data_IF_480828626372
#
_entry.id   IF_480828626372
#
_cell.length_a   1.000
_cell.length_b   1.000
_cell.length_c   1.000
_cell.angle_alpha   90.00
_cell.angle_beta   90.00
_cell.angle_gamma   90.00
#
_symmetry.space_group_name_H-M   'P 1'
#
loop_
_entity.id
_entity.type
_entity.pdbx_description
1 polymer ?
#
# COMPACT_ATOMS: atom_id res chain seq x y z
N UNK A 1 1.90 5.83 -17.95
CA UNK A 1 2.10 7.52 -18.15
C UNK A 1 0.91 8.13 -17.90
N UNK A 2 0.03 8.32 -18.78
CA UNK A 2 -1.06 9.26 -18.75
C UNK A 2 -1.86 9.54 -17.38
N UNK A 3 -1.65 7.83 -16.63
CA UNK A 3 -1.96 8.38 -15.34
C UNK A 3 -1.00 9.40 -14.56
N UNK A 4 -0.08 8.81 -14.45
CA UNK A 4 1.01 9.90 -14.16
C UNK A 4 0.95 11.44 -14.37
N UNK A 5 1.03 11.59 -15.48
CA UNK A 5 0.91 13.27 -15.79
C UNK A 5 -0.72 13.77 -15.18
N UNK A 6 -1.84 12.67 -15.64
CA UNK A 6 -2.92 13.43 -14.70
C UNK A 6 -2.79 13.64 -13.81
N UNK A 7 -2.63 12.59 -13.07
CA UNK A 7 -2.51 13.12 -11.31
C UNK A 7 -1.30 14.22 -10.90
N UNK A 8 -0.37 14.44 -11.73
CA UNK A 8 1.09 15.13 -11.15
C UNK A 8 0.19 16.61 -11.65
N UNK A 9 -0.57 16.61 -13.00
CA UNK A 9 -1.60 18.14 -12.75
C UNK A 9 -2.72 18.24 -11.87
N UNK A 10 -3.02 17.03 -11.51
CA UNK A 10 -3.84 17.23 -10.56
C UNK A 10 -3.40 18.11 -9.16
N UNK A 11 -2.28 17.33 -8.46
CA UNK A 11 -1.70 18.00 -7.79
C UNK A 11 -1.11 19.15 -7.91
N UNK A 12 -0.66 19.75 -9.11
CA UNK A 12 -0.76 21.29 -9.66
C UNK A 12 -1.81 22.19 -9.23
N UNK A 13 -3.10 21.85 -9.66
CA UNK A 13 -4.47 22.45 -9.65
C UNK A 13 -4.79 22.06 -7.69
N UNK A 14 -4.99 21.11 -7.58
CA UNK A 14 -5.71 21.27 -6.31
C UNK A 14 -4.20 22.01 -4.77
N UNK A 15 -4.91 23.37 -4.71
CA UNK A 15 -4.58 24.27 -3.82
C UNK A 15 -3.86 23.46 -2.89
N UNK A 16 -2.44 24.04 -2.35
CA UNK A 16 -1.94 23.19 -1.06
C UNK A 16 -2.69 23.98 0.16
N UNK A 17 -3.98 23.37 0.15
CA UNK A 17 -4.65 24.11 1.40
C UNK A 17 -5.19 22.10 2.10
N UNK A 18 -5.35 22.13 3.44
CA UNK A 18 -6.08 21.58 3.68
C UNK A 18 -7.47 20.95 3.91
N UNK A 19 -7.55 20.80 2.03
CA UNK A 19 -8.89 20.05 1.69
C UNK A 19 -8.57 18.51 1.65
N UNK A 20 -10.01 17.51 1.61
CA UNK A 20 -10.21 16.38 1.28
C UNK A 20 -9.83 16.07 -0.01
N UNK A 21 -9.91 17.42 -1.06
CA UNK A 21 -9.31 16.64 -2.52
C UNK A 21 -8.19 17.02 -2.55
N UNK A 22 -7.22 17.38 -1.85
CA UNK A 22 -5.61 17.39 -1.80
C UNK A 22 -5.29 16.13 -0.83
N UNK A 23 -6.00 15.73 -0.19
CA UNK A 23 -5.55 14.42 0.73
C UNK A 23 -6.20 13.11 -0.56
N UNK A 24 -7.03 13.21 -1.38
CA UNK A 24 -7.47 12.08 -2.47
C UNK A 24 -5.96 12.46 -3.47
N UNK A 25 -5.96 13.46 -3.90
CA UNK A 25 -4.93 13.38 -5.07
C UNK A 25 -3.34 12.94 -4.45
N UNK A 26 -3.01 13.15 -3.41
CA UNK A 26 -1.85 12.20 -2.33
C UNK A 26 -2.49 10.75 -2.90
N UNK A 27 -3.64 10.62 -2.16
CA UNK A 27 -3.58 8.94 -2.12
C UNK A 27 -3.53 8.68 -3.91
N UNK A 28 -4.01 9.17 -5.05
CA UNK A 28 -3.88 8.58 -6.00
C UNK A 28 -2.56 9.06 -6.88
N UNK A 29 -1.60 9.85 -6.33
CA UNK A 29 -0.58 9.93 -6.53
C UNK A 29 0.57 8.38 -5.90
N UNK A 30 0.28 8.22 -4.86
CA UNK A 30 1.00 6.89 -4.37
C UNK A 30 0.12 5.14 -5.28
N UNK A 31 -0.94 5.73 -5.13
CA UNK A 31 -1.26 4.38 -6.05
C UNK A 31 -1.14 3.90 -7.41
N UNK A 32 -1.02 5.35 -8.42
CA UNK A 32 -0.79 5.25 -9.27
C UNK A 32 1.35 5.39 -9.34
N UNK A 33 1.76 5.98 -8.61
CA UNK A 33 3.36 5.70 -8.54
C UNK A 33 3.67 3.30 -8.36
N UNK A 34 2.78 3.02 -7.58
CA UNK A 34 2.94 1.63 -7.04
C UNK A 34 2.68 0.86 -8.37
N UNK A 35 1.52 1.25 -9.16
CA UNK A 35 1.06 0.68 -10.40
C UNK A 35 1.51 0.84 -11.96
N UNK A 36 2.24 2.04 -11.52
CA UNK A 36 3.51 2.22 -12.84
C UNK A 36 4.39 1.63 -12.54
N UNK A 37 4.97 1.63 -11.59
CA UNK A 37 6.69 0.33 -11.14
C UNK A 37 5.91 -0.33 -11.59
N UNK A 38 4.97 -0.97 -11.12
CA UNK A 38 4.82 -2.92 -11.57
C UNK A 38 4.41 -3.11 -12.91
N UNK A 39 3.83 -1.73 -13.64
CA UNK A 39 3.29 -2.52 -15.08
C UNK A 39 5.25 -2.22 -15.61
N UNK A 40 5.77 -0.86 -15.46
CA UNK A 40 7.02 -0.78 -15.92
C UNK A 40 8.09 -2.30 -15.56
N UNK A 41 8.40 -2.29 -14.20
CA UNK A 41 9.11 -3.67 -14.44
C UNK A 41 8.45 -5.13 -15.34
N UNK A 42 6.70 -5.06 -15.55
CA UNK A 42 6.12 -6.22 -16.34
C UNK A 42 6.43 -6.03 -18.02
N UNK A 43 6.14 -4.89 -18.19
CA UNK A 43 5.83 -4.53 -19.31
C UNK A 43 6.65 -3.56 -20.41
N UNK A 44 8.27 -3.23 -19.46
CA UNK A 44 9.09 -2.10 -20.29
C UNK A 44 8.74 -1.01 -20.70
N UNK A 45 7.46 -0.61 -19.72
CA UNK A 45 7.63 0.56 -20.59
C UNK A 45 8.01 2.34 -19.74
N UNK A 46 7.92 3.07 -21.06
CA UNK A 46 9.11 3.97 -21.13
C UNK A 46 8.71 4.86 -19.51
N UNK A 47 9.62 5.52 -18.84
CA UNK A 47 9.64 6.21 -17.54
C UNK A 47 8.89 7.44 -17.39
N UNK A 48 7.97 7.49 -16.65
CA UNK A 48 6.91 8.90 -16.61
C UNK A 48 7.36 9.43 -15.68
N UNK A 49 8.51 9.74 -15.33
CA UNK A 49 9.08 10.01 -14.22
C UNK A 49 8.20 10.60 -12.78
N UNK A 50 7.64 9.61 -12.42
CA UNK A 50 6.58 9.57 -11.74
C UNK A 50 7.16 9.87 -10.04
N UNK A 51 8.43 9.05 -9.98
CA UNK A 51 9.44 9.50 -9.16
C UNK A 51 10.04 10.34 -8.73
N UNK A 52 10.16 11.72 -9.81
CA UNK A 52 11.11 12.76 -9.40
C UNK A 52 10.01 13.79 -8.45
N UNK A 53 9.17 13.36 -8.20
CA UNK A 53 8.45 13.98 -6.79
C UNK A 53 8.02 13.54 -5.97
N UNK A 54 8.42 11.88 -5.76
CA UNK A 54 8.47 10.92 -4.32
C UNK A 54 8.82 11.92 -3.25
N UNK A 55 9.78 12.62 -3.09
CA UNK A 55 10.23 13.64 -1.95
C UNK A 55 9.32 14.88 -1.98
N UNK A 56 8.41 14.97 -2.97
CA UNK A 56 7.86 16.48 -2.83
C UNK A 56 6.02 16.28 -2.32
N UNK A 57 6.04 14.82 -2.61
CA UNK A 57 4.46 14.43 -2.11
C UNK A 57 4.43 13.66 -0.70
N UNK A 58 4.19 14.28 0.51
CA UNK A 58 4.02 13.78 1.59
C UNK A 58 2.81 12.37 1.27
N UNK A 59 3.56 11.62 2.55
CA UNK A 59 2.47 10.56 3.08
C UNK A 59 0.81 11.01 2.93
N UNK A 60 -0.19 10.15 2.13
CA UNK A 60 -1.62 10.35 2.77
C UNK A 60 -2.04 10.18 4.38
N UNK A 61 -3.05 11.03 4.64
CA UNK A 61 -3.49 10.78 6.02
C UNK A 61 -4.36 9.45 5.75
N UNK A 62 -4.16 8.55 7.09
CA UNK A 62 -4.62 7.38 7.07
C UNK A 62 -6.42 7.49 7.23
N UNK A 63 -6.75 8.87 7.24
CA UNK A 63 -8.59 8.96 7.63
C UNK A 63 -9.09 8.84 6.31
N UNK A 64 -10.25 8.01 6.31
CA UNK A 64 -11.17 7.63 5.44
C UNK A 64 -10.88 7.47 4.17
N UNK A 65 -9.28 6.65 4.12
CA UNK A 65 -9.24 6.46 3.04
C UNK A 65 -9.17 5.26 2.06
N UNK A 66 -10.02 4.19 2.79
CA UNK A 66 -10.35 2.97 2.07
C UNK A 66 -11.76 2.63 2.53
N UNK A 67 -12.50 3.32 2.73
CA UNK A 67 -13.92 2.99 3.43
C UNK A 67 -14.77 2.39 1.98
N UNK A 68 -14.92 1.55 1.74
CA UNK A 68 -16.49 1.24 0.50
C UNK A 68 -17.13 0.77 1.36
N UNK A 69 -18.12 1.74 0.88
CA UNK A 69 -19.21 2.14 1.57
C UNK A 69 -20.17 1.05 0.34
N UNK A 70 -20.47 -0.28 0.66
CA UNK A 70 -21.35 -1.49 0.44
C UNK A 70 -22.47 -1.21 0.38
N UNK A 71 -23.37 -0.14 0.95
CA UNK A 71 -24.44 -0.32 1.07
C UNK A 71 -25.03 1.49 0.31
N UNK A 72 -23.70 1.96 -0.59
CA UNK A 72 -23.71 2.93 -1.42
C UNK A 72 -24.31 2.61 -3.11
N UNK A 73 -25.90 2.00 -3.18
CA UNK A 73 -26.76 1.38 -3.89
C UNK A 73 -25.25 1.34 -5.33
N UNK A 74 -25.18 0.48 -6.13
CA UNK A 74 -25.05 -0.05 -7.48
C UNK A 74 -25.98 0.68 -7.99
N UNK A 75 -25.74 0.99 -9.41
CA UNK A 75 -27.03 1.13 -10.18
C UNK A 75 -27.60 -0.58 -10.94
N UNK A 76 -28.73 -1.43 -10.61
CA UNK A 76 -28.89 -1.90 -11.23
C UNK A 76 -28.29 -2.24 -12.61
N UNK A 77 -27.38 -3.34 -13.01
CA UNK A 77 -27.85 -4.16 -14.30
C UNK A 77 -28.08 -5.52 -14.36
N UNK A 78 -29.35 -5.41 -14.56
CA UNK A 78 -29.95 -6.99 -14.53
C UNK A 78 -28.93 -7.95 -15.63
N UNK A 79 -28.33 -8.46 -14.72
CA UNK A 79 -27.94 -10.26 -15.84
C UNK A 79 -27.69 -10.82 -14.88
N UNK A 80 -28.77 -11.93 -15.00
CA UNK A 80 -28.65 -13.19 -14.89
C UNK A 80 -27.23 -14.37 -14.42
N UNK A 81 -26.93 -14.92 -13.72
CA UNK A 81 -26.48 -16.43 -14.04
C UNK A 81 -25.25 -16.51 -13.17
N UNK A 82 -24.47 -17.45 -12.79
CA UNK A 82 -24.55 -18.06 -11.54
C UNK A 82 -23.36 -18.64 -11.06
N UNK A 83 -23.03 -18.49 -9.66
CA UNK A 83 -22.20 -19.80 -8.77
C UNK A 83 -20.97 -18.99 -8.10
N UNK A 84 -20.66 -18.37 -7.21
CA UNK A 84 -19.85 -18.86 -6.39
C UNK A 84 -20.20 -18.24 -4.58
N UNK A 85 -20.33 -19.57 -4.00
CA UNK A 85 -20.84 -20.11 -2.77
C UNK A 85 -19.57 -18.76 -1.75
N UNK A 86 -20.10 -17.88 -0.86
CA UNK A 86 -19.83 -17.61 0.48
C UNK A 86 -20.90 -17.31 1.38
N UNK A 87 -20.87 -18.28 1.75
CA UNK A 87 -22.26 -18.07 2.88
C UNK A 87 -21.35 -17.16 4.09
N UNK A 88 -21.83 -15.98 4.35
CA UNK A 88 -22.01 -15.29 5.57
C UNK A 88 -23.27 -14.68 5.93
N UNK A 89 -24.36 -15.02 5.83
CA UNK A 89 -25.63 -15.02 6.47
C UNK A 89 -26.30 -15.81 8.03
N UNK A 90 -25.86 -15.62 8.63
CA UNK A 90 -26.52 -16.48 10.13
C UNK A 90 -27.28 -14.91 10.60
N UNK A 91 -28.97 -15.10 10.28
CA UNK A 91 -29.76 -14.82 11.07
C UNK A 91 -29.97 -13.55 11.67
N UNK A 92 -31.16 -13.06 12.10
CA UNK A 92 -32.40 -13.24 12.44
C UNK A 92 -34.08 -12.74 11.62
N UNK A 93 -34.65 -13.47 11.84
CA UNK A 93 -36.25 -13.25 11.54
C UNK A 93 -36.46 -13.59 12.94
N UNK A 94 -37.27 -11.87 13.08
CA UNK A 94 -37.81 -12.02 14.43
C UNK A 94 -39.47 -12.30 14.26
N UNK A 95 -39.69 -12.86 15.26
CA UNK A 95 -41.28 -13.18 15.53
C UNK A 95 -41.33 -12.58 16.73
N UNK A 96 -42.73 -11.81 17.28
CA UNK A 96 -42.87 -11.08 18.13
C UNK A 96 -43.77 -11.65 19.06
N UNK A 97 -43.06 -11.71 20.31
CA UNK A 97 -43.61 -11.71 21.64
C UNK A 97 -42.73 -12.02 22.44
N UNK A 98 -42.99 -11.07 23.80
CA UNK A 98 -42.25 -10.92 25.13
C UNK A 98 -40.88 -10.20 25.11
N UNK A 99 -40.94 -9.35 25.94
CA UNK A 99 -40.59 -8.35 26.94
C UNK A 99 -39.35 -8.48 27.24
N UNK A 100 -38.41 -7.66 26.90
CA UNK A 100 -36.98 -7.38 27.67
C UNK A 100 -35.69 -6.59 27.08
N UNK A 101 -36.19 -5.39 27.37
CA UNK A 101 -35.24 -4.18 26.90
C UNK A 101 -33.56 -4.82 27.37
N UNK A 102 -32.50 -4.84 26.51
CA UNK A 102 -31.09 -5.26 26.88
C UNK A 102 -30.55 -3.95 25.64
N UNK A 103 -30.04 -3.11 26.00
CA UNK A 103 -29.05 -2.45 25.11
C UNK A 103 -27.85 -3.03 25.56
N UNK A 104 -26.57 -3.40 23.90
CA UNK A 104 -25.31 -2.66 23.55
C UNK A 104 -24.68 -4.28 23.59
N UNK A 105 -23.34 -3.98 23.18
CA UNK A 105 -22.89 -3.81 21.49
C UNK A 105 -21.98 -4.64 21.32
N UNK A 106 -22.47 -5.22 19.93
CA UNK A 106 -20.50 -5.56 19.41
C UNK A 106 -20.62 -6.41 18.32
N UNK A 107 -21.00 -5.13 17.37
CA UNK A 107 -21.16 -5.34 15.70
C UNK A 107 -20.31 -4.59 14.41
N UNK A 108 -19.73 -3.43 15.44
CA UNK A 108 -18.83 -2.47 14.57
C UNK A 108 -17.15 -2.93 14.50
N UNK A 109 -16.77 -3.59 15.10
CA UNK A 109 -15.03 -3.55 15.24
C UNK A 109 -14.38 -4.44 14.23
N UNK A 110 -15.11 -5.04 13.44
CA UNK A 110 -14.33 -6.02 12.24
C UNK A 110 -14.03 -5.17 10.88
N UNK A 111 -15.01 -3.70 10.50
CA UNK A 111 -14.86 -3.25 9.49
C UNK A 111 -13.61 -1.67 9.61
N UNK A 112 -13.78 -1.57 11.08
CA UNK A 112 -12.49 -1.41 10.92
C UNK A 112 -11.00 -1.30 10.89
N UNK A 113 -11.16 -2.73 12.06
CA UNK A 113 -9.57 -3.56 11.67
C UNK A 113 -8.89 -4.26 10.63
N UNK A 114 -10.26 -4.07 9.79
CA UNK A 114 -10.05 -4.38 8.12
C UNK A 114 -9.59 -3.26 7.13
N UNK A 115 -10.08 -1.87 7.42
CA UNK A 115 -9.75 -0.93 7.00
C UNK A 115 -8.16 -0.57 7.18
N UNK A 116 -8.27 -0.51 8.54
CA UNK A 116 -6.22 -0.11 8.94
C UNK A 116 -5.54 -1.08 9.06
N UNK A 117 -5.74 -1.98 8.40
CA UNK A 117 -5.07 -3.77 8.27
C UNK A 117 -4.74 -3.19 6.55
N UNK A 118 -5.27 -2.99 6.06
CA UNK A 118 -5.07 -2.45 4.25
C UNK A 118 -3.97 -1.29 3.98
N UNK A 119 -4.64 -0.45 5.07
CA UNK A 119 -3.88 1.16 5.30
C UNK A 119 -2.25 0.53 5.95
N UNK A 120 -2.49 0.23 6.38
CA UNK A 120 -0.81 -0.38 6.67
C UNK A 120 -0.49 -0.81 6.15
N UNK A 121 -0.64 -1.66 5.45
CA UNK A 121 -0.19 -2.65 3.85
C UNK A 121 0.16 -1.86 3.30
N UNK A 122 -0.41 -1.07 2.48
CA UNK A 122 -0.10 -0.23 1.24
C UNK A 122 0.54 0.65 2.17
N UNK A 123 0.83 1.41 3.11
CA UNK A 123 2.25 2.04 3.57
C UNK A 123 3.47 1.60 3.69
N UNK A 124 2.88 0.12 4.02
CA UNK A 124 4.46 -1.51 4.41
C UNK A 124 4.78 -1.31 2.77
N UNK A 125 3.73 -1.27 1.74
CA UNK A 125 4.47 -1.60 0.36
C UNK A 125 4.67 -0.34 -0.08
N UNK A 126 4.54 0.54 0.18
CA UNK A 126 4.84 1.43 -0.79
C UNK A 126 6.45 2.33 0.26
N UNK A 127 6.62 1.90 1.16
CA UNK A 127 8.09 2.48 2.49
C UNK A 127 9.19 1.05 1.61
N UNK A 128 8.63 0.21 1.48
CA UNK A 128 9.42 -1.37 0.80
C UNK A 128 9.83 -0.64 -0.61
N UNK A 129 8.38 -0.12 -1.41
CA UNK A 129 9.05 0.44 -2.85
C UNK A 129 9.76 1.64 -2.86
N UNK A 130 10.04 2.62 -2.06
CA UNK A 130 10.90 3.85 -1.57
C UNK A 130 12.10 2.93 -1.46
N UNK A 131 12.46 2.22 -0.52
CA UNK A 131 13.71 1.62 0.18
C UNK A 131 14.43 0.72 -1.37
N UNK A 132 13.83 0.18 -1.62
CA UNK A 132 13.91 -0.50 -3.10
C UNK A 132 14.17 0.07 -4.39
N UNK A 133 13.92 1.50 -4.48
CA UNK A 133 14.05 2.43 -5.76
C UNK A 133 15.27 3.11 -5.47
N UNK A 134 15.86 3.69 -3.94
CA UNK A 134 17.02 3.57 -3.67
C UNK A 134 18.15 2.79 -3.98
N UNK A 135 17.78 1.44 -3.88
CA UNK A 135 19.11 0.29 -4.21
C UNK A 135 19.30 0.52 -5.62
N UNK A 136 18.73 0.93 -6.49
CA UNK A 136 19.09 1.40 -8.01
C UNK A 136 19.63 2.17 -8.27
N UNK A 137 19.94 3.65 -7.61
CA UNK A 137 20.50 4.54 -7.37
C UNK A 137 22.08 4.36 -6.69
N UNK A 138 22.01 3.53 -5.59
CA UNK A 138 23.02 3.09 -4.72
C UNK A 138 24.38 2.94 -5.80
N UNK A 139 23.77 2.52 -7.20
CA UNK A 139 24.81 2.20 -8.23
C UNK A 139 25.64 3.22 -9.09
N UNK A 140 26.71 3.70 -8.92
CA UNK A 140 27.05 4.64 -9.22
C UNK A 140 27.98 4.32 -10.84
N UNK A 141 27.62 5.12 -12.35
CA UNK A 141 28.59 4.83 -13.16
C UNK A 141 29.41 5.87 -12.81
N UNK A 142 30.81 5.33 -12.98
CA UNK A 142 31.56 6.15 -13.92
C UNK A 142 32.07 6.80 -15.02
N UNK A 143 32.59 7.74 -15.06
CA UNK A 143 33.31 8.23 -16.64
C UNK A 143 33.73 7.50 -17.51
N UNK A 144 34.02 6.54 -17.34
CA UNK A 144 34.79 5.44 -17.60
C UNK A 144 34.21 4.19 -18.09
N UNK A 145 32.82 4.14 -17.38
CA UNK A 145 31.49 3.24 -17.39
C UNK A 145 31.80 1.79 -16.65
N UNK A 146 32.91 2.29 -16.01
CA UNK A 146 32.97 1.52 -14.81
C UNK A 146 31.48 1.83 -13.59
N UNK A 147 31.08 0.04 -13.16
CA UNK A 147 29.72 0.35 -12.15
C UNK A 147 30.72 -0.01 -10.92
N UNK A 148 30.48 1.29 -9.51
CA UNK A 148 30.95 1.32 -8.76
C UNK A 148 29.89 1.13 -7.50
N UNK A 149 29.83 0.04 -7.11
CA UNK A 149 28.87 -0.34 -5.66
C UNK A 149 28.90 0.71 -4.54
N UNK A 150 28.37 1.30 -3.84
CA UNK A 150 28.80 1.94 -2.95
C UNK A 150 28.02 1.32 -1.43
N UNK A 151 29.33 0.81 -0.64
CA UNK A 151 28.81 -0.38 0.31
C UNK A 151 28.26 0.96 1.35
N UNK A 152 28.52 1.96 1.57
CA UNK A 152 27.95 2.55 3.02
C UNK A 152 26.55 3.15 2.65
N UNK A 153 26.03 3.19 1.11
CA UNK A 153 24.65 3.52 0.94
C UNK A 153 23.99 2.21 1.35
N UNK A 154 24.13 1.26 0.94
CA UNK A 154 23.68 0.24 1.23
C UNK A 154 23.91 -0.39 2.57
N UNK A 155 24.88 0.30 3.48
CA UNK A 155 24.62 -0.50 4.81
C UNK A 155 23.28 0.69 5.79
N UNK A 156 23.19 1.92 4.76
CA UNK A 156 22.36 3.01 5.02
C UNK A 156 20.78 2.54 4.58
N UNK A 157 20.55 1.82 3.79
CA UNK A 157 19.57 1.42 3.11
C UNK A 157 18.96 0.34 3.82
N UNK A 158 19.92 -1.01 4.66
CA UNK A 158 19.81 -1.89 5.10
C UNK A 158 19.47 -1.25 6.78
N UNK A 159 19.37 -0.32 6.90
CA UNK A 159 18.98 0.25 8.39
C UNK A 159 18.07 1.36 8.20
N UNK A 160 17.36 1.48 7.44
CA UNK A 160 16.84 1.96 7.14
C UNK A 160 15.35 1.02 6.52
N UNK A 161 15.55 -0.52 6.59
CA UNK A 161 14.66 -1.18 6.63
C UNK A 161 14.42 -1.66 7.66
N UNK A 162 15.60 -2.26 8.74
CA UNK A 162 15.49 -2.32 9.75
C UNK A 162 14.56 -1.95 10.81
N UNK A 163 14.52 -0.22 10.71
CA UNK A 163 14.30 0.25 11.78
C UNK A 163 12.47 0.84 10.95
N UNK A 164 12.32 0.32 9.44
CA UNK A 164 10.80 0.40 8.97
C UNK A 164 10.11 -0.97 9.54
N UNK A 165 10.66 -1.63 9.36
CA UNK A 165 10.10 -3.46 10.28
C UNK A 165 10.54 -2.91 11.63
N UNK A 166 10.64 -2.50 12.16
CA UNK A 166 10.52 -2.19 13.72
C UNK A 166 9.16 -1.58 13.99
N UNK A 167 9.00 -0.33 12.85
CA UNK A 167 7.66 0.82 13.57
C UNK A 167 6.83 -0.10 12.63
N UNK A 168 6.52 -1.05 12.06
CA UNK A 168 5.09 -1.52 11.76
C UNK A 168 4.17 -1.83 12.93
N UNK A 169 3.06 -1.48 12.51
CA UNK A 169 2.03 -2.01 13.25
C UNK A 169 1.79 -3.26 13.52
N UNK A 170 0.61 -3.35 14.47
CA UNK A 170 1.05 -5.02 15.26
C UNK A 170 0.17 -5.53 14.14
N UNK A 171 -0.75 -5.21 13.82
CA UNK A 171 -1.59 -5.46 12.43
C UNK A 171 -1.03 -6.36 11.46
N UNK A 172 0.20 -6.07 10.99
CA UNK A 172 0.78 -6.07 9.96
C UNK A 172 2.40 -6.67 10.09
N UNK A 173 2.73 -6.75 11.60
CA UNK A 173 4.29 -7.41 12.20
C UNK A 173 4.40 -8.57 11.65
N UNK A 174 5.22 -9.02 11.20
CA UNK A 174 5.92 -10.09 10.75
C UNK A 174 6.83 -10.88 11.67
N UNK A 175 7.74 -10.15 12.52
CA UNK A 175 8.36 -11.09 13.72
C UNK A 175 8.03 -11.83 14.37
N UNK A 176 6.57 -11.99 14.85
CA UNK A 176 5.88 -13.26 15.33
C UNK A 176 5.67 -14.27 14.88
N UNK A 177 6.24 -15.84 14.60
CA UNK A 177 6.26 -16.64 14.22
C UNK A 177 4.47 -17.18 14.09
N UNK A 178 3.98 -16.89 14.96
CA UNK A 178 2.61 -17.32 16.12
C UNK A 178 1.61 -17.41 15.20
N UNK A 179 1.49 -16.79 13.98
CA UNK A 179 0.42 -16.76 12.74
C UNK A 179 0.58 -16.65 11.48
N UNK A 180 1.04 -17.55 10.33
CA UNK A 180 0.90 -17.11 9.52
C UNK A 180 -0.11 -16.46 8.37
N UNK A 181 -0.73 -15.23 8.83
CA UNK A 181 -0.94 -14.80 7.91
C UNK A 181 -0.56 -14.23 6.46
N UNK A 182 -1.49 -14.64 5.36
CA UNK A 182 -0.80 -14.68 4.05
C UNK A 182 0.10 -13.24 3.64
N UNK A 183 -0.67 -12.19 4.11
CA UNK A 183 -0.06 -10.53 4.69
C UNK A 183 1.01 -10.84 5.55
N UNK A 184 1.15 -10.69 6.36
CA UNK A 184 2.39 -11.28 7.00
C UNK A 184 3.84 -11.78 6.41
N UNK A 185 3.52 -12.96 5.99
CA UNK A 185 3.88 -13.64 4.89
C UNK A 185 4.66 -12.56 3.71
N UNK A 186 3.84 -12.89 2.84
CA UNK A 186 4.29 -11.61 1.99
C UNK A 186 4.99 -10.80 2.24
N UNK A 187 4.84 -9.75 3.12
CA UNK A 187 5.73 -8.55 3.66
C UNK A 187 7.01 -9.10 4.30
N UNK A 188 6.96 -9.95 5.29
CA UNK A 188 8.74 -11.04 5.38
C UNK A 188 9.03 -11.22 3.99
N UNK A 189 8.66 -12.07 3.45
CA UNK A 189 9.21 -12.08 1.81
C UNK A 189 9.80 -11.37 1.12
N UNK A 190 8.93 -9.67 0.81
CA UNK A 190 9.31 -8.92 0.36
C UNK A 190 10.52 -8.42 1.19
N UNK A 191 10.46 -7.67 2.31
CA UNK A 191 11.45 -7.64 3.26
C UNK A 191 12.79 -8.65 3.02
N UNK A 192 13.01 -10.12 3.01
CA UNK A 192 14.20 -10.59 2.44
C UNK A 192 14.60 -10.34 1.18
N UNK A 193 13.53 -10.22 0.22
CA UNK A 193 13.77 -9.45 -1.38
C UNK A 193 14.68 -8.25 -1.59
N UNK A 194 13.99 -7.41 -0.40
CA UNK A 194 14.44 -5.88 -0.84
C UNK A 194 16.21 -6.23 -0.20
N UNK A 195 16.30 -7.01 1.14
CA UNK A 195 17.75 -7.29 1.52
C UNK A 195 18.77 -7.93 0.71
N UNK A 196 18.02 -8.83 0.05
CA UNK A 196 18.91 -9.25 -0.80
C UNK A 196 19.14 -8.06 -2.30
N UNK A 197 18.63 -7.33 -2.67
CA UNK A 197 18.47 -6.84 -4.03
C UNK A 197 19.82 -5.55 -3.37
N UNK A 198 19.55 -5.20 -1.92
CA UNK A 198 20.86 -4.24 -1.82
C UNK A 198 21.86 -4.09 -1.67
N UNK A 199 22.44 -5.78 -1.77
CA UNK A 199 23.86 -6.13 -1.80
C UNK A 199 24.15 -6.83 -2.78
N UNK A 200 22.71 -7.47 -3.93
CA UNK A 200 23.11 -7.86 -5.23
C UNK A 200 24.23 -7.04 -5.90
N UNK A 201 24.51 -5.93 -6.01
CA UNK A 201 25.67 -4.87 -6.98
C UNK A 201 27.23 -5.09 -6.24
N UNK A 202 27.04 -5.80 -5.04
CA UNK A 202 28.46 -6.10 -4.66
C UNK A 202 29.09 -7.65 -5.07
N UNK A 203 28.15 -8.18 -6.01
CA UNK A 203 28.22 -9.10 -6.50
C UNK A 203 28.81 -9.26 -8.20
N UNK A 204 28.77 -8.14 -8.42
CA UNK A 204 29.47 -7.55 -10.20
C UNK A 204 30.28 -6.72 -9.89
#
# INVERSE_FOLDING_TARGET
MTASFKVQNLLKRVNQGTGELYEQAKRCYWAVLLLESELRDQLDMVDSGIWNYDDKVELPDSRRSWQFDLDAGSPCTTTASPGSIISRASCWNVNPDLGGAKMDPHVADGSVVASDKAQASFLAELAMRRILHRCYTAIRRTPRGDIVYAPAIALELETQLDEWQSLLPEAVDFRHLAALEPLSNFLRVQYYCCKISIYWPAVY
#
